data_IF_370128497476
#
_entry.id   IF_370128497476
#
_cell.length_a   1.000
_cell.length_b   1.000
_cell.length_c   1.000
_cell.angle_alpha   90.00
_cell.angle_beta   90.00
_cell.angle_gamma   90.00
#
_symmetry.space_group_name_H-M   'P 1'
#
loop_
_entity.id
_entity.type
_entity.pdbx_description
1 polymer ?
#
# COMPACT_ATOMS: atom_id res chain seq x y z
N UNK A 1 -19.27 13.30 11.95
CA UNK A 1 -18.14 13.06 11.78
C UNK A 1 -18.05 13.18 10.05
N UNK A 2 -18.35 12.56 9.01
CA UNK A 2 -18.45 12.67 7.74
C UNK A 2 -18.63 14.27 6.79
N UNK A 3 -19.55 14.87 7.23
CA UNK A 3 -19.39 16.39 7.45
C UNK A 3 -18.15 16.92 7.34
N UNK A 4 -17.00 17.24 8.39
CA UNK A 4 -16.10 17.24 8.74
C UNK A 4 -14.98 17.11 7.64
N UNK A 5 -14.99 15.61 7.57
CA UNK A 5 -14.03 15.25 6.53
C UNK A 5 -14.23 15.41 5.00
N UNK A 6 -15.15 15.89 4.92
CA UNK A 6 -15.81 16.35 3.61
C UNK A 6 -15.58 17.30 3.17
N UNK A 7 -15.88 18.34 4.36
CA UNK A 7 -15.52 19.70 4.17
C UNK A 7 -13.95 20.01 3.44
N UNK A 8 -13.22 19.43 4.60
CA UNK A 8 -11.66 19.51 4.61
C UNK A 8 -11.23 18.78 3.13
N UNK A 9 -11.61 17.71 2.89
CA UNK A 9 -11.17 17.56 1.54
C UNK A 9 -11.90 18.19 0.21
N UNK A 10 -12.71 18.21 0.45
CA UNK A 10 -13.89 19.10 -0.96
C UNK A 10 -13.02 19.59 -1.81
N UNK A 11 -11.79 19.95 -1.89
CA UNK A 11 -11.28 20.54 -3.03
C UNK A 11 -9.98 19.72 -3.86
N UNK A 12 -9.93 19.14 -3.08
CA UNK A 12 -8.95 17.32 -3.63
C UNK A 12 -9.67 17.22 -4.89
N UNK A 13 -9.00 16.69 -5.78
CA UNK A 13 -9.10 16.00 -7.16
C UNK A 13 -9.30 14.29 -6.89
N UNK A 14 -9.62 13.76 -7.98
CA UNK A 14 -10.07 12.12 -8.09
C UNK A 14 -9.43 11.37 -7.76
N UNK A 15 -8.30 11.10 -7.47
CA UNK A 15 -7.67 10.79 -6.93
C UNK A 15 -7.55 10.07 -5.54
N UNK A 16 -8.55 11.51 -4.83
CA UNK A 16 -8.86 10.80 -3.57
C UNK A 16 -10.34 10.29 -3.49
N UNK A 17 -10.73 9.28 -3.15
CA UNK A 17 -11.94 8.55 -2.88
C UNK A 17 -12.25 8.61 -1.23
N UNK A 18 -13.71 8.27 -0.97
CA UNK A 18 -13.93 7.99 0.56
C UNK A 18 -14.38 6.75 0.26
N UNK A 19 -14.01 6.06 1.71
CA UNK A 19 -14.70 4.70 1.70
C UNK A 19 -15.83 4.64 2.88
N UNK A 20 -17.10 4.36 2.86
CA UNK A 20 -18.02 5.09 4.19
C UNK A 20 -17.90 4.50 5.42
N UNK A 21 -17.10 3.16 5.25
CA UNK A 21 -16.40 2.92 6.52
C UNK A 21 -16.08 1.42 6.67
N UNK A 22 -14.68 0.96 7.72
CA UNK A 22 -14.57 -0.80 7.48
C UNK A 22 -15.14 -2.13 7.34
N UNK A 23 -15.24 -2.27 8.85
CA UNK A 23 -15.85 -3.70 8.61
C UNK A 23 -16.66 -3.82 9.72
N UNK A 24 -17.45 -2.05 10.28
CA UNK A 24 -18.70 -2.52 11.05
C UNK A 24 -20.02 -2.95 10.64
N UNK A 25 -20.43 -2.83 9.19
CA UNK A 25 -21.69 -2.78 9.09
C UNK A 25 -21.99 -4.76 9.41
N UNK A 26 -22.78 -4.78 10.38
CA UNK A 26 -23.13 -5.91 10.74
C UNK A 26 -22.95 -5.94 12.12
N UNK A 27 -24.33 -5.99 12.47
CA UNK A 27 -24.82 -5.92 14.12
C UNK A 27 -25.07 -7.73 14.88
N UNK A 28 -24.09 -8.49 15.70
CA UNK A 28 -24.51 -9.16 15.90
C UNK A 28 -25.79 -9.32 17.04
N UNK A 29 -25.66 -8.61 17.77
CA UNK A 29 -26.90 -8.12 18.52
C UNK A 29 -28.11 -8.09 17.79
N UNK A 30 -28.19 -7.80 16.63
CA UNK A 30 -29.83 -7.98 15.82
C UNK A 30 -29.60 -9.39 14.80
N UNK A 31 -28.63 -9.56 14.51
CA UNK A 31 -28.57 -10.75 13.73
C UNK A 31 -26.97 -11.66 13.92
N UNK A 32 -27.48 -12.86 14.35
CA UNK A 32 -26.00 -13.91 14.14
C UNK A 32 -26.19 -14.66 12.90
N UNK A 33 -24.93 -14.63 11.98
CA UNK A 33 -25.32 -15.08 10.13
C UNK A 33 -25.19 -16.33 10.19
N UNK A 34 -24.41 -17.01 11.74
CA UNK A 34 -24.90 -18.72 12.09
C UNK A 34 -25.59 -19.20 12.72
N UNK A 35 -26.99 -18.47 13.31
CA UNK A 35 -27.94 -18.59 14.19
C UNK A 35 -29.19 -18.65 13.31
N UNK A 36 -29.40 -18.12 11.96
CA UNK A 36 -30.29 -18.73 10.56
C UNK A 36 -30.79 -17.31 10.38
N UNK A 37 -31.92 -16.56 10.01
CA UNK A 37 -32.43 -15.38 9.65
C UNK A 37 -33.14 -14.40 10.15
N UNK A 38 -33.29 -14.97 11.52
CA UNK A 38 -33.79 -14.17 12.69
C UNK A 38 -33.15 -12.97 12.45
N UNK A 39 -33.37 -11.53 12.64
CA UNK A 39 -33.41 -10.33 12.67
C UNK A 39 -32.72 -9.62 10.92
N UNK A 40 -31.73 -11.11 10.36
CA UNK A 40 -31.49 -10.56 9.08
C UNK A 40 -31.47 -9.52 8.31
N UNK A 41 -33.05 -9.55 8.14
CA UNK A 41 -33.18 -8.33 7.03
C UNK A 41 -33.31 -6.80 8.05
N UNK A 42 -33.75 -6.61 8.74
CA UNK A 42 -33.38 -5.65 9.50
C UNK A 42 -31.85 -5.08 10.15
N UNK A 43 -31.50 -6.03 10.17
CA UNK A 43 -29.91 -5.78 10.18
C UNK A 43 -29.15 -4.91 8.60
N UNK A 44 -29.70 -5.92 7.35
CA UNK A 44 -29.32 -5.34 6.44
C UNK A 44 -29.90 -4.31 6.36
N UNK A 45 -31.17 -3.93 6.46
CA UNK A 45 -32.18 -2.23 6.74
C UNK A 45 -30.97 -1.34 6.99
N UNK A 46 -30.23 -1.56 7.89
CA UNK A 46 -29.59 -0.41 8.82
C UNK A 46 -28.50 -0.21 7.98
N UNK A 47 -27.97 -1.19 7.53
CA UNK A 47 -26.36 -1.35 6.94
C UNK A 47 -26.65 0.05 5.50
N UNK A 48 -27.81 -0.40 4.55
CA UNK A 48 -28.23 -0.35 3.38
C UNK A 48 -28.25 1.36 4.03
N UNK A 49 -29.09 1.62 5.05
CA UNK A 49 -29.71 3.48 5.76
C UNK A 49 -28.22 4.48 6.08
N UNK A 50 -27.27 3.29 6.75
CA UNK A 50 -25.69 3.81 6.80
C UNK A 50 -25.16 3.88 5.49
N UNK A 51 -25.26 3.29 5.15
CA UNK A 51 -24.34 3.59 3.30
C UNK A 51 -25.44 4.76 2.82
N UNK A 52 -26.54 4.81 2.33
CA UNK A 52 -26.82 5.80 1.99
C UNK A 52 -26.71 7.41 2.61
N UNK A 53 -27.26 7.38 3.63
CA UNK A 53 -26.38 8.47 4.72
C UNK A 53 -25.20 9.16 4.19
N UNK A 54 -24.34 8.30 4.17
CA UNK A 54 -22.64 8.44 4.02
C UNK A 54 -22.67 9.38 2.50
N UNK A 55 -23.16 8.72 1.58
CA UNK A 55 -23.59 9.15 -0.07
C UNK A 55 -24.45 10.43 0.26
N UNK A 56 -25.07 11.19 0.80
CA UNK A 56 -25.96 12.27 0.92
C UNK A 56 -25.34 12.76 1.41
N UNK A 57 -24.29 12.88 2.39
CA UNK A 57 -23.56 14.16 3.22
C UNK A 57 -22.47 14.19 2.32
N UNK A 58 -21.74 13.25 2.02
CA UNK A 58 -20.93 13.39 0.72
C UNK A 58 -21.33 14.07 -0.29
N UNK A 59 -22.17 13.88 -0.88
CA UNK A 59 -22.86 14.70 -2.16
C UNK A 59 -23.52 16.21 -1.85
N UNK A 60 -23.94 15.96 -0.88
CA UNK A 60 -24.35 17.72 -0.17
C UNK A 60 -23.58 18.39 0.42
N UNK A 61 -22.02 18.12 0.28
CA UNK A 61 -20.90 18.54 0.72
C UNK A 61 -20.17 19.52 0.19
N UNK A 62 -20.50 20.07 -1.26
CA UNK A 62 -19.73 20.82 -2.41
C UNK A 62 -18.41 20.69 -2.57
N UNK A 63 -18.09 21.38 -3.46
CA UNK A 63 -16.66 21.21 -3.67
C UNK A 63 -16.79 20.47 -4.86
N UNK A 64 -15.81 19.16 -5.24
CA UNK A 64 -15.54 17.76 -5.87
C UNK A 64 -16.36 17.00 -5.63
N UNK A 65 -16.70 17.14 -3.65
CA UNK A 65 -17.28 15.98 -3.61
C UNK A 65 -18.70 15.40 -4.40
N UNK A 66 -19.42 16.43 -4.99
CA UNK A 66 -20.46 16.15 -5.77
C UNK A 66 -20.24 14.58 -6.94
N UNK A 67 -18.78 14.88 -7.50
CA UNK A 67 -18.26 14.09 -8.43
C UNK A 67 -17.80 12.78 -8.04
N UNK A 68 -17.35 13.41 -6.76
CA UNK A 68 -15.85 12.16 -5.97
C UNK A 68 -16.45 10.76 -6.33
N UNK A 69 -15.21 10.09 -6.56
CA UNK A 69 -15.92 8.54 -6.30
C UNK A 69 -15.61 7.90 -5.28
N UNK A 70 -16.51 7.26 -4.71
CA UNK A 70 -17.07 6.86 -3.14
C UNK A 70 -17.01 4.82 -3.25
N UNK A 71 -16.27 4.78 -2.20
CA UNK A 71 -16.38 3.03 -1.85
C UNK A 71 -17.32 3.01 -0.76
N UNK A 72 -18.24 1.89 -1.11
CA UNK A 72 -19.42 1.59 -0.40
C UNK A 72 -18.81 0.28 0.24
N UNK A 73 -18.80 0.05 1.57
CA UNK A 73 -18.13 -1.41 2.62
C UNK A 73 -19.78 -1.74 2.08
N UNK A 74 -19.57 -3.11 2.19
CA UNK A 74 -20.24 -4.10 2.00
C UNK A 74 -20.69 -4.53 3.22
N UNK A 75 -21.59 -5.63 3.10
CA UNK A 75 -21.82 -6.43 5.07
C UNK A 75 -20.83 -7.13 5.20
N UNK A 76 -20.36 -6.12 6.62
CA UNK A 76 -19.04 -6.57 7.18
C UNK A 76 -18.20 -6.83 6.07
N UNK A 77 -17.76 -6.75 5.13
CA UNK A 77 -16.92 -6.65 3.96
C UNK A 77 -16.93 -8.27 3.35
N UNK A 78 -17.71 -8.78 4.09
CA UNK A 78 -17.60 -10.03 3.70
C UNK A 78 -18.58 -10.76 2.17
N UNK A 79 -18.26 -11.28 1.34
CA UNK A 79 -18.51 -11.39 -0.24
C UNK A 79 -19.96 -12.11 0.01
N UNK A 80 -20.67 -12.93 0.83
CA UNK A 80 -21.28 -13.69 1.13
C UNK A 80 -22.26 -12.90 1.56
N UNK A 81 -22.20 -11.82 2.26
CA UNK A 81 -23.27 -11.06 2.77
C UNK A 81 -23.25 -9.94 2.25
N UNK A 82 -22.06 -9.69 1.27
CA UNK A 82 -22.10 -8.33 0.60
C UNK A 82 -23.21 -8.63 -0.88
N UNK A 83 -22.88 -9.68 -1.47
CA UNK A 83 -23.66 -10.22 -2.22
C UNK A 83 -25.21 -11.10 -2.27
N UNK A 84 -25.24 -10.84 -0.75
CA UNK A 84 -26.93 -11.11 -0.77
C UNK A 84 -27.60 -10.60 -1.55
N UNK A 85 -28.71 -10.61 -1.75
CA UNK A 85 -29.83 -9.82 -1.98
C UNK A 85 -30.42 -8.83 -0.94
N UNK A 86 -30.69 -8.92 -0.11
CA UNK A 86 -31.10 -7.61 1.23
C UNK A 86 -29.60 -6.74 1.21
N UNK A 87 -28.50 -6.55 0.72
CA UNK A 87 -27.73 -5.80 0.52
C UNK A 87 -27.81 -5.10 -0.75
N UNK A 88 -27.87 -3.73 -0.56
CA UNK A 88 -27.98 -2.59 -1.65
C UNK A 88 -27.42 -1.28 -1.42
N UNK A 89 -26.51 -1.13 -2.90
CA UNK A 89 -26.04 -0.04 -2.92
C UNK A 89 -26.44 0.98 -3.06
N UNK A 90 -26.39 2.02 -2.93
CA UNK A 90 -27.37 3.33 -2.54
C UNK A 90 -27.64 3.86 -3.87
N UNK A 91 -28.41 4.99 -4.02
CA UNK A 91 -28.94 5.53 -5.02
C UNK A 91 -27.56 6.77 -4.89
N UNK A 92 -27.09 6.74 -5.69
CA UNK A 92 -26.45 8.39 -6.15
C UNK A 92 -26.49 8.51 -7.63
N UNK A 93 -26.84 10.07 -7.51
CA UNK A 93 -26.99 10.47 -8.50
C UNK A 93 -26.03 10.45 -9.42
N UNK A 94 -24.34 10.85 -8.84
CA UNK A 94 -23.17 10.92 -9.91
C UNK A 94 -22.86 9.64 -10.29
N UNK A 95 -23.59 8.38 -10.18
CA UNK A 95 -23.08 6.72 -10.47
C UNK A 95 -22.01 6.43 -10.55
N UNK A 96 -20.78 7.08 -9.52
CA UNK A 96 -19.14 6.80 -8.98
C UNK A 96 -18.95 5.78 -8.16
N UNK A 97 -19.61 5.37 -7.75
CA UNK A 97 -20.28 4.28 -6.71
C UNK A 97 -19.16 3.05 -7.04
N UNK A 98 -18.04 2.54 -6.15
CA UNK A 98 -17.70 0.98 -5.96
C UNK A 98 -17.52 0.24 -4.87
N UNK A 99 -18.03 -1.04 -4.60
CA UNK A 99 -18.24 -1.63 -3.47
C UNK A 99 -17.25 -2.15 -2.93
N UNK A 100 -16.91 -2.33 -1.91
CA UNK A 100 -15.47 -2.42 -0.75
C UNK A 100 -15.96 -3.52 0.36
N UNK A 101 -14.81 -5.18 -0.24
CA UNK A 101 -15.28 -6.23 0.22
C UNK A 101 -13.61 -6.69 0.88
N UNK A 102 -13.69 -7.58 1.95
CA UNK A 102 -12.48 -8.34 2.35
C UNK A 102 -12.31 -9.36 1.69
N UNK A 103 -11.04 -10.10 1.23
CA UNK A 103 -10.79 -12.00 1.41
C UNK A 103 -9.68 -12.22 2.34
N UNK A 104 -10.19 -12.61 3.11
CA UNK A 104 -9.08 -13.58 4.03
C UNK A 104 -9.56 -15.49 4.07
N UNK A 105 -9.96 -15.90 3.02
CA UNK A 105 -10.84 -16.82 2.78
C UNK A 105 -9.51 -18.07 1.94
N UNK A 106 -8.94 -19.15 2.54
CA UNK A 106 -9.76 -19.98 4.33
C UNK A 106 -9.27 -19.00 5.55
N UNK A 107 -10.29 -18.62 6.22
CA UNK A 107 -9.72 -18.13 7.58
C UNK A 107 -8.34 -18.91 8.41
N UNK A 108 -8.67 -20.17 8.43
CA UNK A 108 -7.40 -20.77 8.92
C UNK A 108 -5.78 -21.13 8.35
N UNK A 109 -6.00 -20.26 7.06
CA UNK A 109 -4.93 -19.69 6.78
C UNK A 109 -4.23 -18.40 6.98
N UNK A 110 -5.84 -17.61 6.52
CA UNK A 110 -5.24 -16.54 5.67
C UNK A 110 -5.44 -15.75 7.15
N UNK A 111 -6.27 -15.79 8.14
CA UNK A 111 -6.64 -15.56 9.68
C UNK A 111 -5.81 -15.78 10.86
N UNK A 112 -5.45 -17.39 10.93
CA UNK A 112 -5.33 -17.79 12.35
C UNK A 112 -3.66 -17.88 11.91
N UNK A 113 -3.21 -17.56 12.98
CA UNK A 113 -1.32 -17.91 13.45
C UNK A 113 -1.33 -19.22 14.09
N UNK A 114 -2.85 -19.42 15.10
CA UNK A 114 -3.15 -20.93 15.97
C UNK A 114 -4.35 -21.15 16.04
N UNK A 115 -4.37 -22.38 16.55
CA UNK A 115 -5.97 -22.74 16.83
C UNK A 115 -6.34 -22.01 17.77
N UNK A 116 -7.92 -21.76 17.30
CA UNK A 116 -9.09 -20.68 17.92
C UNK A 116 -10.17 -21.69 17.96
N UNK A 117 -11.13 -21.29 19.49
CA UNK A 117 -12.10 -22.04 19.20
C UNK A 117 -13.41 -22.28 18.44
N UNK A 118 -12.84 -21.24 17.13
CA UNK A 118 -13.88 -21.32 16.02
C UNK A 118 -12.84 -21.96 14.63
N UNK A 119 -12.12 -22.31 15.30
CA UNK A 119 -11.37 -22.79 13.41
C UNK A 119 -9.57 -23.42 14.00
N UNK A 120 -9.18 -23.94 13.01
CA UNK A 120 -7.72 -24.22 13.28
C UNK A 120 -6.68 -24.25 12.17
N UNK A 121 -5.91 -23.46 12.95
CA UNK A 121 -4.74 -22.41 11.90
C UNK A 121 -4.01 -24.06 11.13
N UNK A 122 -3.85 -23.36 9.97
CA UNK A 122 -3.32 -24.23 8.60
C UNK A 122 -2.06 -23.75 8.17
N UNK A 123 -0.63 -24.38 7.94
CA UNK A 123 0.80 -23.28 7.48
C UNK A 123 0.45 -23.32 5.92
N UNK A 124 -0.27 -24.20 5.61
CA UNK A 124 -0.27 -24.18 3.94
C UNK A 124 -1.58 -24.07 3.26
N UNK A 125 -1.10 -23.27 1.75
CA UNK A 125 -2.49 -23.40 0.86
C UNK A 125 -2.36 -23.63 -0.72
N UNK A 126 -2.94 -23.92 -1.22
CA UNK A 126 -2.74 -23.82 -2.72
C UNK A 126 -2.98 -25.54 -3.75
N UNK A 127 -4.00 -25.92 -2.53
CA UNK A 127 -4.92 -27.43 -3.07
C UNK A 127 -5.66 -26.91 -4.50
N UNK A 128 -6.33 -28.05 -4.91
CA UNK A 128 -7.28 -27.32 -6.18
C UNK A 128 -9.00 -26.98 -5.38
N UNK A 129 -9.17 -27.59 -3.93
CA UNK A 129 -9.97 -26.52 -3.44
C UNK A 129 -9.83 -25.33 -2.89
N UNK A 130 -8.40 -24.96 -2.95
CA UNK A 130 -8.29 -23.60 -2.38
C UNK A 130 -8.28 -22.70 -3.73
N UNK A 131 -7.69 -23.11 -4.95
CA UNK A 131 -8.10 -22.83 -5.90
C UNK A 131 -9.44 -22.43 -6.33
N UNK A 132 -10.14 -23.83 -6.15
CA UNK A 132 -11.38 -23.73 -6.58
C UNK A 132 -12.47 -22.55 -6.06
N UNK A 133 -12.07 -22.35 -4.79
CA UNK A 133 -12.70 -21.69 -3.79
C UNK A 133 -12.46 -20.01 -3.94
N UNK A 134 -11.27 -19.61 -4.17
CA UNK A 134 -10.82 -18.35 -4.83
C UNK A 134 -11.53 -18.23 -5.53
N UNK A 135 -11.66 -18.88 -7.13
CA UNK A 135 -12.25 -18.30 -8.07
C UNK A 135 -13.77 -18.34 -7.64
N UNK A 136 -14.67 -19.22 -7.44
CA UNK A 136 -15.90 -19.07 -6.94
C UNK A 136 -16.31 -17.64 -6.22
N UNK A 137 -15.50 -16.77 -5.43
CA UNK A 137 -15.90 -15.94 -4.73
C UNK A 137 -15.95 -14.67 -5.49
N UNK A 138 -13.61 -14.16 -6.30
CA UNK A 138 -14.11 -13.52 -7.69
C UNK A 138 -14.89 -13.43 -8.47
N UNK A 139 -16.18 -14.44 -8.93
CA UNK A 139 -16.59 -15.11 -9.75
C UNK A 139 -17.77 -14.59 -9.44
N UNK A 140 -18.39 -14.50 -7.67
CA UNK A 140 -19.92 -14.10 -7.27
C UNK A 140 -19.44 -12.53 -7.39
N UNK A 141 -18.53 -12.06 -6.92
CA UNK A 141 -18.64 -10.81 -7.05
C UNK A 141 -18.74 -10.16 -8.26
N UNK A 142 -17.91 -10.70 -9.68
CA UNK A 142 -18.08 -10.36 -10.69
C UNK A 142 -19.50 -10.61 -11.22
N UNK A 143 -20.19 -11.30 -10.91
CA UNK A 143 -21.49 -11.78 -11.37
C UNK A 143 -22.88 -10.49 -10.60
N UNK A 144 -22.55 -10.35 -8.86
CA UNK A 144 -23.32 -9.24 -8.44
C UNK A 144 -23.28 -8.00 -8.58
N UNK A 145 -21.85 -8.02 -8.86
CA UNK A 145 -21.24 -6.04 -9.11
C UNK A 145 -20.51 -6.19 -10.30
N UNK A 146 -19.77 -6.22 -10.64
CA UNK A 146 -18.69 -6.00 -12.11
C UNK A 146 -19.03 -6.16 -13.70
N UNK A 147 -20.31 -7.44 -13.29
CA UNK A 147 -21.15 -7.67 -14.63
C UNK A 147 -22.22 -6.40 -15.02
N UNK A 148 -22.63 -6.00 -13.75
CA UNK A 148 -23.46 -4.73 -13.48
C UNK A 148 -23.24 -3.54 -13.86
N UNK A 149 -21.84 -3.24 -13.42
CA UNK A 149 -21.49 -1.78 -14.18
C UNK A 149 -20.95 -1.24 -12.58
N UNK A 150 -20.79 -1.94 -11.43
CA UNK A 150 -20.37 -1.41 -10.37
C UNK A 150 -18.86 -2.07 -9.95
N UNK A 151 -18.04 -1.04 -9.99
CA UNK A 151 -16.99 -2.05 -9.36
C UNK A 151 -16.75 -2.62 -8.49
N UNK A 152 -15.82 -3.29 -8.14
CA UNK A 152 -14.97 -3.74 -7.26
C UNK A 152 -13.87 -3.65 -6.31
N UNK A 153 -13.63 -3.50 -5.70
CA UNK A 153 -12.00 -2.81 -4.71
C UNK A 153 -12.10 -4.26 -3.35
N UNK A 154 -11.66 -5.24 -3.52
CA UNK A 154 -11.13 -5.48 -2.67
C UNK A 154 -10.26 -5.27 -1.22
N UNK A 155 -11.01 -4.16 -0.69
CA UNK A 155 -9.96 -3.36 0.17
C UNK A 155 -9.13 -3.96 0.72
N UNK A 156 -9.38 -5.50 1.69
CA UNK A 156 -7.98 -5.53 2.03
C UNK A 156 -8.52 -7.07 1.71
N UNK A 157 -7.02 -7.73 1.46
CA UNK A 157 -6.70 -9.29 0.94
C UNK A 157 -5.42 -9.35 1.84
N UNK A 158 -4.81 -10.77 2.22
CA UNK A 158 -3.98 -10.61 3.09
C UNK A 158 -3.86 -11.94 3.91
N UNK A 159 -2.50 -12.56 4.28
CA UNK A 159 -2.40 -13.44 5.03
C UNK A 159 -1.39 -13.29 6.40
N UNK A 160 -1.10 -13.64 7.52
CA UNK A 160 -0.40 -13.92 8.60
C UNK A 160 1.32 -14.57 7.59
N UNK A 161 2.11 -14.10 8.29
CA UNK A 161 3.75 -14.98 7.96
C UNK A 161 3.97 -16.34 8.98
N UNK A 162 3.45 -15.58 9.58
CA UNK A 162 4.27 -16.47 11.50
C UNK A 162 3.30 -18.28 10.71
N UNK A 163 3.82 -19.13 11.28
CA UNK A 163 3.28 -20.38 11.54
C UNK A 163 3.25 -20.58 10.22
N UNK A 164 3.53 -19.98 8.98
CA UNK A 164 3.26 -20.06 7.54
C UNK A 164 3.86 -21.20 6.90
N UNK A 165 3.94 -21.53 5.86
CA UNK A 165 4.83 -21.97 4.87
C UNK A 165 4.94 -20.65 4.26
N UNK A 166 6.32 -20.44 3.79
CA UNK A 166 6.20 -19.15 2.83
C UNK A 166 6.46 -19.17 1.52
N UNK A 167 6.41 -20.54 0.77
CA UNK A 167 6.01 -20.66 -0.56
C UNK A 167 4.26 -20.91 -0.55
N UNK A 168 3.36 -21.59 0.30
CA UNK A 168 2.07 -20.69 0.31
C UNK A 168 1.82 -19.87 1.00
N UNK A 169 2.29 -18.74 1.39
CA UNK A 169 1.89 -17.54 1.67
C UNK A 169 2.31 -16.44 0.20
N UNK A 170 3.58 -16.82 -0.58
CA UNK A 170 3.85 -16.64 -1.62
C UNK A 170 2.43 -16.72 -2.98
N UNK A 171 2.35 -18.09 -2.85
CA UNK A 171 0.93 -18.76 -3.82
C UNK A 171 -0.39 -17.70 -3.40
N UNK A 172 -0.83 -18.06 -2.15
CA UNK A 172 -1.53 -17.15 -2.06
C UNK A 172 -2.12 -15.98 -2.38
N UNK A 173 -1.03 -15.24 -1.76
CA UNK A 173 -0.80 -13.43 -2.49
C UNK A 173 -0.97 -13.57 -3.44
N UNK A 174 -0.28 -13.89 -4.40
CA UNK A 174 0.25 -13.70 -5.51
C UNK A 174 -1.37 -14.63 -6.84
N UNK A 175 -1.79 -15.59 -6.10
CA UNK A 175 -3.14 -16.22 -6.59
C UNK A 175 -3.91 -15.11 -6.11
N UNK A 176 -4.39 -14.96 -5.26
CA UNK A 176 -5.41 -13.80 -5.14
C UNK A 176 -5.39 -13.01 -5.69
N UNK A 177 -4.40 -12.09 -6.16
CA UNK A 177 -3.69 -10.66 -7.08
C UNK A 177 -4.12 -11.12 -8.57
N UNK A 178 -4.17 -12.41 -8.89
CA UNK A 178 -4.07 -12.66 -9.99
C UNK A 178 -5.89 -12.51 -10.70
N UNK A 179 -6.32 -13.65 -10.07
CA UNK A 179 -7.60 -14.02 -10.12
C UNK A 179 -8.41 -12.28 -9.79
N UNK A 180 -8.33 -11.87 -8.70
CA UNK A 180 -9.13 -10.23 -8.82
C UNK A 180 -8.75 -10.09 -9.71
N UNK A 181 -7.61 -9.79 -10.55
CA UNK A 181 -7.63 -9.06 -12.37
C UNK A 181 -8.09 -9.72 -12.95
N UNK A 182 -8.27 -10.64 -13.17
CA UNK A 182 -8.97 -12.04 -14.11
C UNK A 182 -10.51 -11.70 -14.13
N UNK A 183 -10.85 -11.27 -12.92
CA UNK A 183 -12.85 -10.74 -12.55
C UNK A 183 -12.87 -9.37 -12.54
N UNK A 184 -11.81 -8.62 -12.79
CA UNK A 184 -11.80 -6.99 -13.06
C UNK A 184 -12.13 -6.39 -11.77
N UNK A 185 -11.27 -6.98 -10.48
CA UNK A 185 -11.44 -5.87 -8.85
C UNK A 185 -9.70 -6.04 -9.25
N UNK A 186 -10.18 -4.66 -8.13
CA UNK A 186 -8.97 -4.21 -7.68
C UNK A 186 -8.89 -4.56 -6.37
N UNK A 187 -7.56 -5.40 -5.74
CA UNK A 187 -6.93 -6.12 -4.98
C UNK A 187 -6.12 -5.34 -4.73
N UNK A 188 -6.35 -4.75 -2.76
CA UNK A 188 -5.42 -4.16 -2.22
C UNK A 188 -4.75 -4.72 -0.98
N UNK A 189 -3.72 -4.78 -1.01
CA UNK A 189 -2.80 -5.95 -0.05
C UNK A 189 -2.62 -5.33 1.26
N UNK A 190 -3.16 -6.46 2.62
CA UNK A 190 -2.89 -5.40 3.62
C UNK A 190 -1.61 -5.81 4.53
N UNK A 191 -1.10 -4.58 4.70
CA UNK A 191 0.34 -4.52 5.31
C UNK A 191 0.34 -3.81 6.35
N UNK A 192 0.71 -4.49 7.58
CA UNK A 192 1.38 -4.30 8.95
C UNK A 192 2.98 -3.65 8.72
N UNK A 193 3.37 -3.12 10.19
CA UNK A 193 4.95 -3.07 10.59
C UNK A 193 5.28 -4.85 10.55
N UNK A 194 6.36 -5.15 10.02
CA UNK A 194 6.51 -6.46 10.33
C UNK A 194 5.85 -7.56 9.00
N UNK A 195 5.19 -7.08 8.45
CA UNK A 195 4.55 -7.92 7.88
C UNK A 195 4.80 -7.66 6.15
N UNK A 196 4.55 -7.67 5.14
CA UNK A 196 4.79 -7.77 3.68
C UNK A 196 5.52 -6.95 3.19
N UNK A 197 5.19 -5.24 3.95
CA UNK A 197 6.46 -4.49 3.21
C UNK A 197 6.92 -3.76 4.34
N UNK A 198 8.18 -3.38 4.37
CA UNK A 198 9.07 -2.76 5.13
C UNK A 198 8.95 -0.95 4.80
N UNK A 199 8.63 -0.67 5.35
CA UNK A 199 8.35 1.15 5.59
C UNK A 199 9.12 1.74 5.97
N UNK A 200 10.30 1.15 6.72
CA UNK A 200 11.64 2.11 6.97
C UNK A 200 13.13 1.41 5.29
N UNK A 201 12.99 0.67 5.40
CA UNK A 201 13.79 0.26 3.76
C UNK A 201 12.99 0.45 2.94
N UNK A 202 11.49 0.82 2.43
CA UNK A 202 10.64 0.94 1.46
C UNK A 202 10.85 -0.36 0.47
N UNK A 203 10.81 -1.45 0.93
CA UNK A 203 10.91 -2.70 0.04
C UNK A 203 9.59 -3.66 0.79
N UNK A 204 9.11 -4.99 -0.28
CA UNK A 204 8.96 -5.73 0.19
C UNK A 204 9.71 -6.28 1.12
N UNK A 205 9.00 -7.03 1.90
CA UNK A 205 9.65 -8.27 2.48
C UNK A 205 10.28 -9.42 1.71
N UNK A 206 9.45 -9.79 0.90
CA UNK A 206 9.79 -10.84 0.10
C UNK A 206 9.77 -10.64 -1.54
N UNK A 207 11.09 -10.67 -1.90
CA UNK A 207 11.28 -10.23 -3.96
C UNK A 207 10.76 -10.93 -4.16
N UNK A 208 10.44 -12.11 -4.23
CA UNK A 208 10.10 -13.49 -4.94
C UNK A 208 8.45 -12.84 -5.42
N UNK A 209 7.86 -12.47 -4.38
CA UNK A 209 6.25 -12.06 -4.33
C UNK A 209 6.44 -11.12 -5.05
N UNK A 210 6.72 -9.78 -4.97
CA UNK A 210 7.63 -8.66 -5.26
C UNK A 210 7.23 -8.54 -6.66
N UNK A 211 8.38 -9.29 -7.36
CA UNK A 211 8.50 -9.90 -8.23
C UNK A 211 6.92 -10.52 -9.45
N UNK A 212 6.43 -11.27 -8.72
CA UNK A 212 5.35 -12.02 -9.20
C UNK A 212 4.03 -10.91 -9.02
N UNK A 213 3.64 -10.47 -8.47
CA UNK A 213 2.84 -9.25 -8.31
C UNK A 213 3.38 -7.75 -9.32
N UNK A 214 4.40 -7.85 -9.90
CA UNK A 214 4.90 -6.97 -10.69
C UNK A 214 4.78 -7.50 -12.46
N UNK A 215 5.05 -8.80 -12.45
CA UNK A 215 4.30 -9.40 -13.56
C UNK A 215 2.64 -9.52 -13.60
N UNK A 216 2.08 -9.74 -12.67
CA UNK A 216 0.56 -10.03 -12.98
C UNK A 216 0.08 -8.75 -12.81
N UNK A 217 0.82 -7.28 -12.38
CA UNK A 217 0.08 -5.80 -12.79
C UNK A 217 0.69 -5.43 -14.40
N UNK A 218 1.41 -6.64 -14.81
CA UNK A 218 1.98 -5.77 -16.11
C UNK A 218 2.97 -5.03 -16.33
N UNK A 219 3.87 -4.56 -15.04
CA UNK A 219 4.54 -3.73 -14.83
C UNK A 219 5.66 -4.47 -14.47
N UNK A 220 6.81 -3.67 -15.56
CA UNK A 220 8.42 -3.89 -15.66
C UNK A 220 8.88 -4.34 -14.40
N UNK A 221 9.29 -5.56 -13.66
CA UNK A 221 10.21 -5.34 -12.50
C UNK A 221 10.96 -4.46 -12.07
N UNK A 222 10.69 -3.41 -11.15
CA UNK A 222 11.14 -2.36 -10.77
C UNK A 222 11.86 -2.26 -9.27
N UNK A 223 12.74 -3.52 -8.59
CA UNK A 223 12.74 -3.11 -7.63
C UNK A 223 13.43 -2.21 -7.16
N UNK A 224 13.08 -1.66 -5.73
CA UNK A 224 14.09 -0.28 -5.29
C UNK A 224 15.35 -0.88 -4.61
N UNK A 225 16.86 0.03 -5.06
CA UNK A 225 17.70 -0.40 -4.92
C UNK A 225 17.83 0.92 -3.79
N UNK A 226 18.15 0.31 -2.50
CA UNK A 226 18.09 1.52 -1.51
C UNK A 226 19.50 2.14 -1.91
N UNK A 227 19.36 3.31 -2.20
CA UNK A 227 20.96 3.90 -2.13
C UNK A 227 21.94 3.66 -1.04
N UNK A 228 22.48 2.96 -1.38
CA UNK A 228 23.49 2.49 -0.28
C UNK A 228 23.70 4.19 0.48
N UNK A 229 24.06 4.62 1.78
CA UNK A 229 23.86 5.52 2.50
C UNK A 229 25.51 6.04 2.06
N UNK A 230 25.75 6.70 1.28
CA UNK A 230 27.21 6.94 0.67
C UNK A 230 28.34 7.30 1.97
N UNK A 231 28.86 6.79 2.21
CA UNK A 231 30.13 7.06 3.26
C UNK A 231 30.51 8.07 3.11
N UNK A 232 29.59 9.13 4.01
CA UNK A 232 30.27 10.70 3.92
C UNK A 232 31.82 10.44 4.30
N UNK A 233 32.72 11.11 3.49
CA UNK A 233 34.62 11.07 3.49
C UNK A 233 34.67 12.68 3.67
N UNK A 234 35.28 13.26 4.43
CA UNK A 234 35.63 14.09 4.70
C UNK A 234 36.90 14.23 3.46
N UNK A 235 37.07 15.18 2.33
CA UNK A 235 37.47 15.46 1.52
C UNK A 235 36.81 15.13 -0.16
N UNK A 236 35.98 13.65 0.03
CA UNK A 236 35.28 13.47 -1.19
C UNK A 236 34.32 13.86 -1.56
N UNK A 237 34.54 15.12 -2.26
CA UNK A 237 33.71 15.97 -2.83
C UNK A 237 32.58 15.42 -4.37
N UNK A 238 33.18 14.40 -4.53
CA UNK A 238 32.06 13.46 -6.24
C UNK A 238 31.47 12.73 -5.75
N UNK A 239 31.59 12.33 -4.10
CA UNK A 239 30.91 10.95 -3.22
C UNK A 239 31.41 9.74 -3.85
N UNK A 240 32.25 9.69 -4.89
CA UNK A 240 32.67 8.28 -5.14
C UNK A 240 33.33 7.05 -4.16
N UNK A 241 32.86 7.35 -2.82
CA UNK A 241 33.59 6.91 -1.89
C UNK A 241 35.27 6.77 -1.79
N UNK A 242 35.81 7.66 -2.13
CA UNK A 242 37.04 7.92 -1.79
C UNK A 242 37.61 9.40 -1.58
N UNK A 243 38.25 9.44 -0.55
CA UNK A 243 39.28 10.89 -0.66
C UNK A 243 40.27 10.96 -1.64
N UNK A 244 40.35 11.91 -2.63
CA UNK A 244 41.86 11.68 -4.00
C UNK A 244 42.24 12.80 -4.52
N UNK A 245 43.57 12.80 -5.13
CA UNK A 245 43.56 14.43 -5.96
C UNK A 245 42.86 14.81 -6.96
N UNK A 246 41.83 13.86 -7.31
CA UNK A 246 40.41 14.79 -7.67
C UNK A 246 39.35 15.38 -7.54
N UNK A 247 39.26 15.23 -6.12
CA UNK A 247 38.28 16.10 -5.27
C UNK A 247 39.12 17.23 -5.03
N UNK A 248 40.22 17.44 -4.90
CA UNK A 248 41.30 18.13 -4.93
C UNK A 248 41.19 19.11 -6.58
N UNK A 249 41.30 18.58 -7.47
CA UNK A 249 41.20 19.33 -8.42
C UNK A 249 39.79 20.15 -8.49
N UNK A 250 38.82 19.32 -8.19
CA UNK A 250 37.49 19.62 -8.16
C UNK A 250 37.12 20.56 -7.61
N UNK A 251 37.95 21.16 -5.96
CA UNK A 251 37.72 22.27 -5.25
C UNK A 251 38.27 23.22 -5.69
N UNK A 252 39.48 23.32 -6.74
CA UNK A 252 40.58 24.46 -7.46
C UNK A 252 39.56 24.51 -8.17
N UNK A 253 38.99 23.69 -9.20
CA UNK A 253 38.23 24.48 -10.59
C UNK A 253 37.21 25.45 -9.87
N UNK A 254 36.46 24.70 -8.62
CA UNK A 254 35.34 25.87 -7.76
C UNK A 254 35.68 26.79 -7.65
N UNK A 255 36.63 26.79 -6.95
CA UNK A 255 37.35 28.74 -6.31
C UNK A 255 37.67 29.28 -7.32
N UNK A 256 38.38 28.71 -8.91
CA UNK A 256 38.65 29.51 -10.00
C UNK A 256 37.17 29.93 -10.49
N UNK A 257 36.00 29.65 -10.28
CA UNK A 257 34.61 29.79 -10.98
C UNK A 257 34.98 29.57 -12.30
N UNK A 258 35.32 27.91 -12.58
CA UNK A 258 34.96 27.30 -13.77
C UNK A 258 33.87 27.10 -14.18
N UNK A 259 33.23 26.92 -15.32
CA UNK A 259 32.14 26.90 -15.68
C UNK A 259 31.34 25.54 -15.56
N UNK A 260 31.93 24.78 -15.76
CA UNK A 260 31.44 23.50 -15.31
C UNK A 260 31.94 22.75 -14.17
N UNK A 261 32.50 23.48 -13.29
CA UNK A 261 32.80 23.30 -11.72
C UNK A 261 31.22 22.54 -11.04
N UNK A 262 31.21 22.04 -10.64
CA UNK A 262 29.92 21.70 -9.20
C UNK A 262 30.57 20.41 -8.49
N UNK A 263 30.28 20.90 -7.02
CA UNK A 263 30.95 19.81 -6.19
C UNK A 263 29.46 18.82 -5.69
N UNK A 264 29.44 18.09 -5.81
CA UNK A 264 28.67 16.57 -5.41
C UNK A 264 28.28 16.99 -4.11
N UNK A 265 29.13 16.96 -3.17
CA UNK A 265 28.77 17.29 -1.43
C UNK A 265 29.80 18.20 -1.20
N UNK A 266 29.21 20.01 -1.34
CA UNK A 266 30.63 20.86 -0.90
C UNK A 266 31.00 20.98 0.49
N UNK A 267 30.51 20.03 1.49
CA UNK A 267 30.54 20.46 2.97
C UNK A 267 31.53 19.29 3.20
N UNK A 268 31.95 18.73 2.19
CA UNK A 268 32.85 17.56 2.74
C UNK A 268 34.48 18.52 1.88
N UNK A 269 34.00 19.57 1.04
CA UNK A 269 34.67 20.35 1.00
C UNK A 269 35.48 21.22 2.47
N UNK A 270 34.40 21.46 3.34
CA UNK A 270 34.08 22.92 3.95
C UNK A 270 35.28 22.15 5.63
N UNK A 271 36.94 22.39 5.24
CA UNK A 271 37.89 21.56 6.07
C UNK A 271 37.28 22.44 7.40
N UNK A 272 36.92 23.89 7.60
CA UNK A 272 37.89 24.95 8.78
C UNK A 272 35.88 24.51 9.30
N UNK A 273 35.20 24.38 9.22
CA UNK A 273 33.34 24.05 9.18
C UNK A 273 33.02 25.42 9.65
N UNK A 274 33.05 26.40 8.77
CA UNK A 274 32.59 28.00 8.63
C UNK A 274 31.46 27.93 7.52
N UNK A 275 30.63 27.22 6.84
CA UNK A 275 29.69 26.86 6.26
C UNK A 275 30.22 28.20 4.85
N UNK A 276 31.48 27.46 4.72
CA UNK A 276 32.01 28.55 3.50
C UNK A 276 33.46 27.57 2.56
N UNK A 277 33.25 27.24 1.46
CA UNK A 277 34.50 26.79 0.63
C UNK A 277 35.22 28.20 0.09
N UNK A 278 36.72 28.33 0.71
CA UNK A 278 37.88 29.09 0.13
C UNK A 278 38.86 28.27 0.25
N UNK A 279 39.97 28.84 0.17
CA UNK A 279 41.44 28.96 -0.08
C UNK A 279 41.80 28.81 0.77
N UNK A 280 41.23 28.72 2.22
CA UNK A 280 41.98 28.20 3.42
C UNK A 280 41.41 26.70 3.74
N UNK A 281 40.13 26.49 3.50
CA UNK A 281 39.74 25.15 3.57
C UNK A 281 40.67 24.59 2.26
N UNK A 282 41.06 24.56 0.99
CA UNK A 282 41.52 24.08 0.19
C UNK A 282 42.94 24.00 0.89
N UNK A 283 43.61 24.57 1.35
CA UNK A 283 44.77 24.29 2.02
C UNK A 283 45.03 22.97 3.05
N UNK A 284 43.72 23.51 3.71
CA UNK A 284 43.81 22.05 4.65
C UNK A 284 43.22 21.04 4.16
N UNK A 285 42.70 21.16 2.67
CA UNK A 285 42.19 19.54 1.69
C UNK A 285 43.62 19.14 1.40
N UNK A 286 44.62 20.19 0.36
CA UNK A 286 45.58 19.56 0.05
C UNK A 286 46.99 19.18 1.16
N UNK A 287 47.02 19.51 2.33
CA UNK A 287 47.86 18.80 3.86
C UNK A 287 47.37 17.80 3.87
N UNK A 288 45.68 17.51 4.06
CA UNK A 288 45.15 16.32 4.21
C UNK A 288 45.43 14.97 3.65
N UNK A 289 45.28 15.81 2.10
CA UNK A 289 45.88 14.47 1.01
C UNK A 289 47.58 13.94 0.95
N UNK A 290 48.32 15.24 1.61
CA UNK A 290 49.81 15.08 1.53
C UNK A 290 50.11 14.03 2.72
N UNK A 291 49.46 14.18 3.65
CA UNK A 291 49.57 13.73 4.93
C UNK A 291 48.87 12.16 4.97
N UNK A 292 48.32 11.79 3.65
CA UNK A 292 47.70 9.99 3.82
C UNK A 292 48.51 9.72 2.60
N UNK A 293 49.62 10.17 2.22
CA UNK A 293 50.75 9.54 1.18
C UNK A 293 51.58 9.48 2.19
N UNK A 294 51.70 9.85 3.06
CA UNK A 294 53.15 9.72 4.11
C UNK A 294 52.68 8.53 4.86
N UNK A 295 51.52 8.11 4.98
CA UNK A 295 51.35 7.27 5.76
C UNK A 295 51.74 5.40 5.48
N UNK A 296 52.18 5.44 4.37
CA UNK A 296 52.34 3.89 3.97
C UNK A 296 54.41 4.00 4.01
#
# INVERSE_FOLDING_TARGET
MWEQIADSFKDYDDYLMFESQNEELGWDSIWNPWGGTNGKAESYALCNEVNQKFVDVIRSSGGNNPERHLLISGYNTAIDRTCDPLFKMPQDPADRMAVSVHYYSPAGFAILEEDADWGKATPTWGSEQDYSSLRNDMNTMKTNFTDKGIPVIIGEYGCPTKNKEPESVRRFLSSVCEEAYKAGHCPVMWSTPGGHYDRDTCKMADQELQKKLYEIGGKPFSPRTLDTPSVNIMGDVDMNGTFTVSDAVQVQRFLLGAHDSSLVNWENADFIKDDRIDIYDFCLMRKALISQDNSI
#
